data_IF_560759609934
#
_entry.id   IF_560759609934
#
_cell.length_a   1.000
_cell.length_b   1.000
_cell.length_c   1.000
_cell.angle_alpha   90.00
_cell.angle_beta   90.00
_cell.angle_gamma   90.00
#
_symmetry.space_group_name_H-M   'P 1'
#
loop_
_entity.id
_entity.type
_entity.pdbx_description
1 polymer ?
#
# COMPACT_ATOMS: atom_id res chain seq x y z
N UNK A 1 14.78 -10.15 6.28
CA UNK A 1 13.70 -10.25 5.62
C UNK A 1 13.91 -9.81 4.17
N UNK A 2 13.12 -10.61 3.31
CA UNK A 2 13.45 -10.82 2.00
C UNK A 2 12.13 -9.52 1.08
N UNK A 3 12.86 -9.02 0.84
CA UNK A 3 11.83 -7.58 0.08
C UNK A 3 12.20 -7.90 -1.49
N UNK A 4 11.35 -8.05 -2.28
CA UNK A 4 11.66 -8.35 -3.90
C UNK A 4 11.04 -7.56 -5.00
N UNK A 5 11.92 -6.82 -5.34
CA UNK A 5 11.20 -6.15 -6.47
C UNK A 5 10.54 -6.90 -7.66
N UNK A 6 9.49 -6.41 -7.85
CA UNK A 6 8.51 -7.36 -9.19
C UNK A 6 9.15 -6.76 -10.46
N UNK A 7 8.56 -7.24 -11.81
CA UNK A 7 8.45 -6.11 -12.69
C UNK A 7 7.26 -5.78 -12.88
N UNK A 8 7.18 -5.29 -13.81
CA UNK A 8 5.37 -4.46 -13.85
C UNK A 8 4.62 -5.60 -14.48
N UNK A 9 5.46 -6.85 -15.19
CA UNK A 9 4.82 -7.99 -16.14
C UNK A 9 4.30 -8.53 -14.64
N UNK A 10 5.46 -8.96 -13.61
CA UNK A 10 5.15 -9.93 -12.86
C UNK A 10 3.61 -8.79 -12.09
N UNK A 11 3.52 -7.63 -11.50
CA UNK A 11 2.62 -7.30 -11.13
C UNK A 11 1.25 -7.50 -11.82
N UNK A 12 1.63 -6.72 -13.28
CA UNK A 12 0.08 -7.09 -14.18
C UNK A 12 -0.07 -8.82 -14.11
N UNK A 13 0.54 -9.93 -13.87
CA UNK A 13 0.03 -11.32 -14.08
C UNK A 13 -0.50 -11.34 -12.69
N UNK A 14 -0.67 -10.48 -11.59
CA UNK A 14 -0.81 -10.88 -10.29
C UNK A 14 -2.74 -11.08 -10.56
N UNK A 15 -3.43 -12.41 -10.11
CA UNK A 15 -4.72 -11.87 -9.43
C UNK A 15 -5.40 -10.95 -9.12
N UNK A 16 -6.33 -9.90 -9.32
CA UNK A 16 -6.81 -8.81 -8.69
C UNK A 16 -8.27 -8.79 -8.95
N UNK A 17 -8.96 -8.77 -7.85
CA UNK A 17 -10.20 -8.72 -7.49
C UNK A 17 -10.55 -7.30 -8.72
N UNK A 18 -11.89 -6.90 -8.77
CA UNK A 18 -12.13 -5.93 -9.68
C UNK A 18 -11.66 -4.86 -9.33
N UNK A 19 -12.17 -4.58 -7.38
CA UNK A 19 -11.82 -3.24 -6.75
C UNK A 19 -10.07 -2.83 -7.17
N UNK A 20 -9.52 -3.83 -6.86
CA UNK A 20 -7.90 -3.65 -7.10
C UNK A 20 -7.24 -4.11 -7.91
N UNK A 21 -7.90 -3.93 -9.15
CA UNK A 21 -7.51 -4.13 -10.80
C UNK A 21 -6.86 -2.44 -10.82
N UNK A 22 -5.38 -2.54 -10.74
CA UNK A 22 -4.76 -1.82 -11.24
C UNK A 22 -3.77 -2.35 -11.48
N UNK A 23 -3.22 -1.70 -13.35
CA UNK A 23 -2.17 -2.28 -13.42
C UNK A 23 -0.68 -1.21 -13.61
N UNK A 24 0.41 -1.92 -13.24
CA UNK A 24 1.30 -1.12 -13.09
C UNK A 24 1.98 -0.44 -14.62
N UNK A 25 2.31 0.36 -14.83
CA UNK A 25 2.99 1.01 -16.01
C UNK A 25 4.19 1.67 -15.88
N UNK A 26 5.41 1.95 -16.41
CA UNK A 26 6.34 2.58 -17.02
C UNK A 26 6.93 3.89 -15.68
N UNK A 27 7.22 3.71 -15.06
CA UNK A 27 7.92 4.75 -13.92
C UNK A 27 7.32 4.25 -12.10
N UNK A 28 6.32 3.24 -12.32
CA UNK A 28 5.80 2.70 -10.90
C UNK A 28 6.95 1.95 -10.80
N UNK A 29 6.47 1.54 -9.22
CA UNK A 29 7.48 0.54 -8.51
C UNK A 29 6.55 -0.62 -7.40
N UNK A 30 7.11 -1.67 -7.64
CA UNK A 30 6.08 -3.38 -7.54
C UNK A 30 6.98 -4.06 -6.50
N UNK A 31 6.43 -4.00 -5.65
CA UNK A 31 7.54 -5.34 -4.58
C UNK A 31 6.85 -5.75 -3.42
N UNK A 32 7.25 -7.08 -3.69
CA UNK A 32 6.49 -8.14 -2.88
C UNK A 32 7.51 -8.37 -1.54
N UNK A 33 7.08 -8.19 -0.36
CA UNK A 33 7.15 -8.75 1.29
C UNK A 33 6.32 -9.20 1.98
N UNK A 34 7.19 -10.05 2.85
CA UNK A 34 6.41 -11.02 3.56
C UNK A 34 4.67 -11.67 2.95
N UNK A 35 4.94 -11.59 1.68
CA UNK A 35 3.83 -12.55 1.11
C UNK A 35 2.10 -11.34 0.77
N UNK A 36 2.98 -9.95 0.07
CA UNK A 36 1.87 -8.76 0.39
C UNK A 36 2.56 -8.41 -0.69
N UNK A 37 2.32 -8.15 -1.78
CA UNK A 37 2.35 -7.23 -2.61
C UNK A 37 2.26 -5.74 -2.81
N UNK A 38 3.07 -4.92 -2.97
CA UNK A 38 2.97 -3.34 -3.15
C UNK A 38 3.14 -2.88 -4.83
N UNK A 39 2.12 -1.81 -4.79
CA UNK A 39 2.09 -0.76 -5.66
C UNK A 39 2.56 0.47 -5.50
N UNK A 40 3.54 1.20 -5.82
CA UNK A 40 3.43 2.65 -5.92
C UNK A 40 3.62 2.84 -6.74
N UNK A 41 2.20 3.97 -6.85
CA UNK A 41 2.35 4.61 -8.42
C UNK A 41 2.72 6.40 -8.52
N UNK A 42 3.81 6.40 -9.38
CA UNK A 42 4.41 7.70 -9.07
C UNK A 42 4.35 8.51 -9.87
N UNK A 43 3.40 8.34 -11.06
CA UNK A 43 2.94 9.66 -12.12
C UNK A 43 2.16 10.70 -11.23
N UNK A 44 1.44 10.55 -10.75
CA UNK A 44 0.70 11.49 -9.99
C UNK A 44 1.06 12.37 -8.92
N UNK A 45 2.36 12.18 -8.88
CA UNK A 45 2.84 13.36 -7.70
C UNK A 45 2.43 12.61 -6.04
N UNK A 46 1.40 11.80 -5.92
CA UNK A 46 1.08 11.44 -4.14
C UNK A 46 1.93 10.49 -4.01
N UNK A 47 2.42 9.62 -4.90
CA UNK A 47 2.67 8.14 -4.48
C UNK A 47 1.76 7.18 -4.01
N UNK A 48 0.67 6.82 -4.27
CA UNK A 48 -0.30 6.37 -4.36
C UNK A 48 -0.05 5.21 -4.23
N UNK A 49 -0.58 4.30 -3.34
CA UNK A 49 -0.14 2.56 -2.76
C UNK A 49 -1.44 1.68 -3.27
N UNK A 50 -0.70 0.75 -4.13
CA UNK A 50 -2.13 -0.43 -3.80
C UNK A 50 -1.49 -1.51 -3.02
N UNK A 51 -2.16 -2.71 -2.34
CA UNK A 51 -1.56 -3.69 -1.93
C UNK A 51 -2.75 -4.79 -2.19
N UNK A 52 -1.63 -6.01 -2.31
CA UNK A 52 -2.66 -7.68 -2.56
C UNK A 52 -1.64 -8.54 -1.81
N UNK A 53 -2.71 -8.83 -1.07
CA UNK A 53 -2.58 -10.06 0.15
C UNK A 53 -2.08 -11.26 -1.01
N UNK A 54 -1.00 -12.07 -1.41
CA UNK A 54 -0.56 -13.67 -1.99
C UNK A 54 -0.56 -14.27 -1.12
N UNK A 55 0.31 -14.06 -0.18
CA UNK A 55 0.18 -15.58 1.02
C UNK A 55 0.07 -15.43 2.22
N UNK A 56 -1.02 -15.87 2.74
CA UNK A 56 -2.15 -15.49 3.73
C UNK A 56 -1.40 -16.13 5.06
N UNK A 57 -0.70 -17.22 5.05
CA UNK A 57 -0.50 -17.90 6.21
C UNK A 57 1.01 -17.72 7.01
N UNK A 58 2.24 -16.13 5.62
CA UNK A 58 3.34 -16.19 5.85
C UNK A 58 3.07 -14.29 6.46
N UNK A 59 2.10 -13.95 6.74
CA UNK A 59 1.97 -12.67 7.26
C UNK A 59 2.03 -12.34 8.60
N UNK A 60 3.02 -11.73 9.21
CA UNK A 60 3.14 -10.83 10.13
C UNK A 60 2.60 -9.06 9.74
N UNK A 61 1.62 -8.95 9.96
CA UNK A 61 1.16 -7.57 9.01
C UNK A 61 1.78 -6.50 9.40
N UNK A 62 2.16 -6.16 10.73
CA UNK A 62 3.19 -4.78 11.10
C UNK A 62 4.24 -4.73 11.00
N UNK A 63 4.88 -6.11 10.92
CA UNK A 63 6.37 -6.33 10.26
C UNK A 63 6.71 -6.29 9.14
N UNK A 64 5.65 -6.57 8.06
CA UNK A 64 5.02 -6.32 6.72
C UNK A 64 5.25 -4.70 6.58
N UNK A 65 4.25 -4.15 7.32
CA UNK A 65 3.88 -2.85 7.42
C UNK A 65 5.59 -1.94 7.44
N UNK A 66 5.95 -2.05 8.54
CA UNK A 66 7.30 -1.30 9.25
C UNK A 66 8.72 -1.91 7.61
N UNK A 67 8.34 -3.14 7.28
CA UNK A 67 9.12 -3.29 6.13
C UNK A 67 9.49 -2.13 5.03
N UNK A 68 7.74 -2.14 4.40
CA UNK A 68 7.51 -1.54 3.33
C UNK A 68 7.98 0.01 3.70
N UNK A 69 7.32 0.54 4.81
CA UNK A 69 7.96 1.94 5.16
C UNK A 69 9.19 1.63 5.13
N UNK A 70 10.31 1.40 5.87
CA UNK A 70 11.49 1.31 5.67
C UNK A 70 11.96 1.50 4.21
N UNK A 71 11.81 0.50 3.48
CA UNK A 71 12.01 0.48 2.14
C UNK A 71 11.46 1.81 1.28
N UNK A 72 10.61 2.40 1.74
CA UNK A 72 9.86 3.99 1.53
C UNK A 72 11.16 4.74 1.41
N UNK A 73 11.05 5.00 2.49
CA UNK A 73 12.22 5.93 3.11
C UNK A 73 13.70 5.81 2.33
N UNK A 74 14.58 4.42 2.63
CA UNK A 74 15.43 4.17 1.90
C UNK A 74 15.51 4.41 -0.09
N UNK A 75 13.91 4.86 -0.42
CA UNK A 75 14.13 5.04 -1.58
C UNK A 75 13.39 6.36 -1.68
N UNK A 76 13.68 7.68 -1.14
CA UNK A 76 13.07 8.86 -1.03
C UNK A 76 11.72 9.37 -1.28
N UNK A 77 10.75 7.90 -0.37
CA UNK A 77 9.56 8.19 -0.70
C UNK A 77 8.94 8.88 1.12
N UNK A 78 9.20 10.48 1.17
CA UNK A 78 8.89 10.79 2.13
C UNK A 78 7.24 10.85 2.66
N UNK A 79 6.59 10.46 1.68
CA UNK A 79 4.86 10.32 1.74
C UNK A 79 4.19 9.52 0.88
N UNK A 80 3.68 8.54 1.60
CA UNK A 80 2.41 8.27 0.56
C UNK A 80 1.18 7.79 0.78
N UNK A 81 0.10 7.98 -0.59
CA UNK A 81 -1.30 8.40 -0.39
C UNK A 81 -2.16 7.07 -0.53
N UNK A 82 -2.79 6.75 -0.05
CA UNK A 82 -3.49 5.45 0.47
C UNK A 82 -4.95 5.91 -0.32
N UNK A 83 -5.55 5.73 -1.50
CA UNK A 83 -7.01 6.04 -1.87
C UNK A 83 -7.77 5.10 -1.88
N UNK A 84 -8.96 5.03 -2.00
CA UNK A 84 -10.22 4.35 -2.47
C UNK A 84 -11.03 3.91 -1.43
N UNK A 85 -12.31 3.14 -2.16
CA UNK A 85 -13.22 2.68 -1.33
C UNK A 85 -12.55 1.53 -0.38
N UNK A 86 -13.32 1.57 0.99
CA UNK A 86 -12.68 0.97 2.58
C UNK A 86 -12.96 -0.51 2.32
N UNK A 87 -13.50 -1.07 0.92
CA UNK A 87 -13.40 -2.60 0.73
C UNK A 87 -12.41 -3.12 -0.10
N UNK A 88 -11.74 -1.74 -1.31
CA UNK A 88 -10.65 -2.27 -2.38
C UNK A 88 -9.15 -1.89 -1.27
N UNK A 89 -9.15 -0.97 -0.18
CA UNK A 89 -7.52 -0.83 0.38
C UNK A 89 -7.68 -1.63 1.65
N UNK A 90 -9.22 -2.17 1.89
CA UNK A 90 -8.93 -2.91 3.48
C UNK A 90 -7.71 -3.27 4.04
N UNK A 91 -7.29 -4.08 3.55
CA UNK A 91 -5.45 -4.57 3.65
C UNK A 91 -4.86 -3.50 4.18
N UNK A 92 -4.55 -2.52 3.41
CA UNK A 92 -3.80 -1.19 3.56
C UNK A 92 -4.18 -0.28 4.90
N UNK A 93 -5.65 -0.24 4.89
CA UNK A 93 -6.29 0.54 5.99
C UNK A 93 -5.63 -0.52 7.17
N UNK A 94 -5.99 -1.84 7.27
CA UNK A 94 -5.85 -2.50 8.58
C UNK A 94 -4.23 -2.90 8.57
N UNK A 95 -3.57 -2.93 7.78
CA UNK A 95 -2.30 -2.68 8.02
C UNK A 95 -1.44 -1.52 8.99
N UNK A 96 -1.84 -0.46 8.32
CA UNK A 96 -1.87 1.16 8.60
C UNK A 96 -2.17 1.24 10.35
N UNK A 97 -3.95 0.62 10.40
CA UNK A 97 -4.13 0.67 11.43
C UNK A 97 -3.69 -0.16 12.80
N UNK A 98 -3.22 -1.17 12.46
CA UNK A 98 -2.51 -2.25 13.13
C UNK A 98 -0.82 -1.46 13.23
N UNK A 99 -0.32 -1.09 12.65
CA UNK A 99 1.01 -0.16 12.88
C UNK A 99 0.66 0.79 13.85
N UNK A 100 0.00 1.59 13.45
CA UNK A 100 -0.34 2.40 14.55
C UNK A 100 -1.08 2.18 15.96
N UNK A 101 -1.35 1.34 16.22
CA UNK A 101 -1.98 0.54 17.63
C UNK A 101 -0.87 -0.10 17.88
N UNK A 102 0.55 -0.77 17.51
CA UNK A 102 1.65 -1.19 17.71
C UNK A 102 3.35 0.39 18.09
N UNK A 103 2.47 1.20 18.09
CA UNK A 103 3.45 2.18 18.00
C UNK A 103 4.56 3.36 16.62
N UNK A 104 3.82 2.02 15.88
CA UNK A 104 4.25 2.92 14.47
C UNK A 104 3.96 4.31 14.29
N UNK A 105 5.18 4.70 14.28
CA UNK A 105 4.55 6.45 14.05
C UNK A 105 4.10 6.87 12.40
N UNK A 106 2.84 7.22 12.30
CA UNK A 106 2.19 7.19 11.29
C UNK A 106 1.21 8.32 11.38
N UNK A 107 1.89 9.43 10.95
CA UNK A 107 0.89 10.50 10.54
C UNK A 107 -0.05 10.56 9.57
N UNK A 108 -1.25 9.63 10.29
CA UNK A 108 -2.50 9.58 9.05
C UNK A 108 -3.18 11.00 9.06
N UNK A 109 -3.06 11.69 7.88
CA UNK A 109 -3.76 12.67 7.69
C UNK A 109 -5.06 12.39 6.89
N UNK A 110 -6.60 12.12 7.50
CA UNK A 110 -7.78 11.50 7.24
C UNK A 110 -8.17 13.34 6.64
N UNK A 111 -8.37 12.52 5.36
CA UNK A 111 -9.56 13.70 4.16
C UNK A 111 -10.60 12.56 3.67
N UNK A 112 -11.73 12.54 4.91
CA UNK A 112 -12.85 12.35 4.14
C UNK A 112 -13.29 13.06 3.00
N UNK A 113 -14.01 12.27 1.61
CA UNK A 113 -14.56 13.37 0.51
C UNK A 113 -16.06 13.14 0.83
N UNK A 114 -17.05 13.74 0.74
CA UNK A 114 -18.20 13.79 1.38
C UNK A 114 -18.92 13.40 0.02
N UNK A 115 -19.19 11.63 -0.06
CA UNK A 115 -20.08 11.07 -0.96
C UNK A 115 -20.25 9.96 0.15
N UNK A 116 -21.52 10.02 0.60
CA UNK A 116 -22.37 8.49 1.06
C UNK A 116 -22.56 7.23 -0.19
N UNK A 117 -22.32 7.99 -1.04
CA UNK A 117 -22.31 6.57 -2.06
C UNK A 117 -21.67 5.83 -2.38
N UNK A 118 -20.19 6.24 -1.77
CA UNK A 118 -18.97 5.81 -1.87
C UNK A 118 -18.01 6.14 -1.43
N UNK A 119 -17.55 5.31 -0.21
CA UNK A 119 -16.98 5.12 1.30
C UNK A 119 -15.45 5.11 0.74
N UNK A 120 -14.99 6.37 0.19
CA UNK A 120 -13.81 6.29 -0.43
C UNK A 120 -13.00 7.29 1.10
N UNK A 121 -11.66 6.14 1.39
CA UNK A 121 -11.13 6.99 1.97
C UNK A 121 -9.66 7.53 1.94
N UNK A 122 -9.22 8.47 2.08
CA UNK A 122 -8.09 8.62 1.76
C UNK A 122 -7.14 8.59 3.08
N UNK A 123 -5.69 8.21 3.03
CA UNK A 123 -5.17 8.12 4.28
C UNK A 123 -3.47 8.71 3.23
N UNK A 124 -2.96 9.66 4.27
CA UNK A 124 -1.62 10.30 4.05
C UNK A 124 -0.56 9.43 5.10
N UNK A 125 0.21 8.72 4.42
CA UNK A 125 1.14 8.21 5.40
C UNK A 125 2.50 8.54 4.96
N UNK A 126 3.71 8.82 6.32
CA UNK A 126 4.87 9.40 6.54
C UNK A 126 5.72 7.57 6.22
N UNK A 127 6.80 7.64 5.38
CA UNK A 127 7.10 6.52 5.05
C UNK A 127 8.52 6.49 6.40
N UNK A 128 9.28 7.78 6.90
CA UNK A 128 10.40 7.08 7.70
C UNK A 128 11.52 6.72 7.71
#
# INVERSE_FOLDING_TARGET
MKTKLLTIEQWNMIPKDEETQVDAVEGDTALLINGVAFLIQRKNNWNNVVCIRLEPSKINIVQTFETFRAWCSDNQIQYFRVEGISHTYRMLYLVCRLGRKNGADCDVIYHATESAAYDRHIYYVKAY
#
